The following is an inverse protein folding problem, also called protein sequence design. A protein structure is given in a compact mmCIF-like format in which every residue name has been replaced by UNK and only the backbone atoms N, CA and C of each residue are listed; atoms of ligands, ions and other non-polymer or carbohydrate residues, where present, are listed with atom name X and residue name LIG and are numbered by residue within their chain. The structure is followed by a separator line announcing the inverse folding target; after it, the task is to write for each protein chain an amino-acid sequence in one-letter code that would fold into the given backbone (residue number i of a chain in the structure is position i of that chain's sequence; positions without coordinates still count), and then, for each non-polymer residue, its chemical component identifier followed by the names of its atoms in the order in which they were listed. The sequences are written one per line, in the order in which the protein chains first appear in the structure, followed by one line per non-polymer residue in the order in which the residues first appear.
data_IF_128900148701
#
_entry.id   IF_128900148701
#
_cell.length_a   1.000
_cell.length_b   1.000
_cell.length_c   1.000
_cell.angle_alpha   90.00
_cell.angle_beta   90.00
_cell.angle_gamma   90.00
#
_symmetry.space_group_name_H-M   'P 1'
#
loop_
_entity.id
_entity.type
_entity.pdbx_description
1 polymer ?
#
# COMPACT_ATOMS: atom_id res chain seq x y z
N UNK A 1 -5.13 -33.24 8.44
CA UNK A 1 -4.46 -32.75 9.62
C UNK A 1 -3.54 -31.83 9.53
N UNK A 2 -3.27 -31.40 8.60
CA UNK A 2 -2.20 -30.61 8.14
C UNK A 2 -2.96 -28.80 8.57
N UNK A 3 -3.97 -28.57 8.14
CA UNK A 3 -5.27 -27.05 8.34
C UNK A 3 -4.92 -27.22 9.95
N UNK A 4 -5.30 -28.02 10.84
CA UNK A 4 -5.10 -27.90 12.67
C UNK A 4 -3.79 -27.60 12.67
N UNK A 5 -2.34 -27.90 11.72
CA UNK A 5 -1.12 -26.75 12.84
C UNK A 5 -1.54 -25.88 12.33
N UNK A 6 -1.58 -25.15 10.95
CA UNK A 6 -1.42 -23.62 10.57
C UNK A 6 -2.31 -22.68 11.72
N UNK A 7 -3.84 -23.45 11.80
CA UNK A 7 -4.50 -22.58 13.07
C UNK A 7 -3.45 -22.47 14.50
N UNK A 8 -2.65 -23.86 14.57
CA UNK A 8 -2.76 -23.55 15.96
C UNK A 8 -0.87 -22.36 16.10
N UNK A 9 -0.57 -22.29 14.55
CA UNK A 9 -0.03 -20.98 14.58
C UNK A 9 -0.14 -19.66 15.28
N UNK A 10 -1.25 -18.96 15.14
CA UNK A 10 -2.42 -18.08 15.44
C UNK A 10 -2.74 -18.28 16.92
N UNK A 11 -2.61 -19.25 17.58
CA UNK A 11 -3.19 -19.50 19.04
C UNK A 11 -2.08 -18.91 19.97
N UNK A 12 -3.05 -17.81 20.79
CA UNK A 12 -2.09 -17.24 21.42
C UNK A 12 -2.34 -18.09 22.80
N UNK A 13 -1.18 -18.71 23.69
CA UNK A 13 -1.06 -19.73 24.62
C UNK A 13 -1.17 -18.50 25.98
N UNK A 14 -1.19 -19.46 27.35
CA UNK A 14 -1.62 -18.80 28.40
C UNK A 14 -0.26 -17.62 28.60
N UNK A 15 0.90 -18.45 28.62
CA UNK A 15 2.16 -17.62 28.59
C UNK A 15 2.70 -16.54 27.93
N UNK A 16 1.63 -16.50 26.83
CA UNK A 16 1.84 -15.43 25.85
C UNK A 16 0.24 -14.09 26.15
N UNK A 17 -0.85 -14.35 26.92
CA UNK A 17 -1.87 -13.36 26.78
C UNK A 17 -1.31 -12.12 27.87
N UNK A 18 -0.65 -12.20 28.22
CA UNK A 18 -0.68 -10.80 29.20
C UNK A 18 0.35 -9.89 28.16
N UNK A 19 1.28 -10.19 27.24
CA UNK A 19 2.05 -9.39 26.53
C UNK A 19 0.83 -9.23 24.91
N UNK A 20 0.51 -10.26 24.89
CA UNK A 20 -0.24 -10.09 23.42
C UNK A 20 -1.78 -8.73 24.01
N UNK A 21 -2.14 -9.11 25.02
CA UNK A 21 -3.43 -8.30 25.24
C UNK A 21 -2.98 -7.21 25.65
N UNK A 22 -1.84 -6.56 26.33
CA UNK A 22 -1.16 -5.32 26.48
C UNK A 22 -0.79 -4.86 25.05
N UNK A 23 -0.40 -5.68 23.93
CA UNK A 23 -0.34 -5.02 22.97
C UNK A 23 -1.54 -4.29 22.19
N UNK A 24 -2.14 -5.13 21.87
CA UNK A 24 -3.56 -5.16 21.58
C UNK A 24 -4.19 -3.88 22.57
N UNK A 25 -4.47 -3.75 23.71
CA UNK A 25 -4.90 -2.21 24.08
C UNK A 25 -4.19 -1.27 23.50
N UNK A 26 -2.86 -1.22 23.41
CA UNK A 26 -1.99 0.06 22.90
C UNK A 26 -2.57 0.33 22.10
N UNK A 27 -2.29 -0.72 20.71
CA UNK A 27 -2.32 -0.20 19.52
C UNK A 27 -3.99 -0.32 19.49
N UNK A 28 -5.21 -0.63 20.23
CA UNK A 28 -6.67 0.05 20.45
C UNK A 28 -6.73 1.23 20.72
N UNK A 29 -5.79 2.12 21.87
CA UNK A 29 -5.95 3.01 22.00
C UNK A 29 -5.07 4.18 21.30
N UNK A 30 -3.94 3.77 20.44
CA UNK A 30 -3.47 5.02 19.54
C UNK A 30 -4.56 4.88 18.34
N UNK A 31 -5.32 3.90 17.45
CA UNK A 31 -6.08 3.91 16.76
C UNK A 31 -7.30 4.46 17.19
N UNK A 32 -8.02 4.24 18.46
CA UNK A 32 -8.75 4.80 18.96
C UNK A 32 -8.68 6.76 19.38
N UNK A 33 -7.76 6.46 19.51
CA UNK A 33 -6.95 8.44 20.11
C UNK A 33 -7.09 9.27 18.28
N UNK A 34 -6.36 8.21 17.15
CA UNK A 34 -6.23 9.29 15.87
C UNK A 34 -7.32 9.20 15.39
N UNK A 35 -8.84 8.06 15.37
CA UNK A 35 -9.81 7.97 14.84
C UNK A 35 -10.45 9.41 15.56
N UNK A 36 -10.65 9.40 16.62
CA UNK A 36 -11.35 10.68 17.84
C UNK A 36 -11.09 12.04 17.13
N UNK A 37 -9.28 12.15 16.87
CA UNK A 37 -8.61 13.14 16.97
C UNK A 37 -9.29 13.74 15.64
N UNK A 38 -9.50 13.06 14.29
CA UNK A 38 -9.57 12.91 12.80
C UNK A 38 -10.73 12.78 12.40
N UNK A 39 -11.76 12.26 13.16
CA UNK A 39 -13.52 11.88 12.79
C UNK A 39 -13.63 12.49 11.34
N UNK A 40 -13.89 13.95 11.77
CA UNK A 40 -15.14 14.46 10.69
C UNK A 40 -14.46 14.44 9.36
N UNK A 41 -13.20 14.89 9.15
CA UNK A 41 -12.66 14.34 7.74
C UNK A 41 -12.32 13.14 7.51
N UNK A 42 -12.07 11.73 8.49
CA UNK A 42 -11.92 10.94 7.96
C UNK A 42 -13.55 9.93 7.32
N UNK A 43 -14.48 10.37 7.86
CA UNK A 43 -15.76 9.58 7.97
C UNK A 43 -16.35 10.64 6.86
N UNK A 44 -15.93 11.64 5.97
CA UNK A 44 -16.68 12.03 5.04
C UNK A 44 -16.63 10.93 3.53
N UNK A 45 -17.90 11.14 3.39
CA UNK A 45 -18.27 9.81 1.98
C UNK A 45 -17.69 11.11 0.60
N UNK A 46 -17.55 12.48 0.70
CA UNK A 46 -17.27 13.02 -0.31
C UNK A 46 -15.45 13.71 -0.41
N UNK A 47 -15.45 13.77 -1.63
CA UNK A 47 -13.57 14.75 -0.94
C UNK A 47 -12.49 13.65 -1.82
N UNK A 48 -11.31 14.60 -2.19
CA UNK A 48 -9.99 13.77 -1.99
C UNK A 48 -9.83 13.30 -0.75
N UNK A 49 -9.71 12.27 -1.11
CA UNK A 49 -9.18 11.33 0.56
C UNK A 49 -7.44 11.15 0.28
N UNK A 50 -6.79 11.09 -0.47
CA UNK A 50 -5.32 11.17 -0.79
C UNK A 50 -5.14 12.71 -0.18
N UNK A 51 -5.45 13.60 -0.47
CA UNK A 51 -5.39 14.74 0.27
C UNK A 51 -5.32 15.47 1.24
N UNK A 52 -6.21 14.57 2.18
CA UNK A 52 -6.33 14.57 3.47
C UNK A 52 -5.11 14.14 4.30
N UNK A 53 -4.80 13.52 3.73
CA UNK A 53 -3.44 12.68 4.72
C UNK A 53 -2.25 13.74 4.53
N UNK A 54 -2.18 14.00 2.89
CA UNK A 54 -0.93 14.86 2.33
C UNK A 54 -0.99 16.10 3.74
N UNK A 55 -2.06 16.85 3.78
CA UNK A 55 -2.08 18.19 3.92
C UNK A 55 -2.54 18.32 5.21
N UNK A 56 -3.28 17.25 5.95
CA UNK A 56 -4.13 16.78 7.02
C UNK A 56 -3.44 16.48 8.07
N UNK A 57 -2.17 15.44 7.80
CA UNK A 57 -1.67 14.87 8.59
C UNK A 57 -0.35 14.80 8.51
N UNK A 58 -0.16 15.51 8.04
CA UNK A 58 1.47 15.89 7.09
C UNK A 58 2.28 14.80 7.14
N UNK A 59 2.10 13.73 7.47
CA UNK A 59 3.09 12.07 7.40
C UNK A 59 3.69 11.96 6.14
N UNK A 60 4.82 12.50 6.14
CA UNK A 60 5.66 11.98 5.14
C UNK A 60 6.31 10.76 5.41
N UNK A 61 6.42 9.95 4.20
CA UNK A 61 6.67 8.34 3.99
C UNK A 61 5.20 7.52 4.64
N UNK A 62 4.56 8.04 4.46
CA UNK A 62 2.99 6.94 4.45
C UNK A 62 2.00 7.59 3.16
N UNK A 63 1.93 6.36 2.72
CA UNK A 63 1.02 6.86 1.78
C UNK A 63 -0.47 6.18 2.33
N UNK A 64 -1.64 6.77 2.12
CA UNK A 64 -2.74 5.85 2.81
C UNK A 64 -3.55 5.37 1.75
N UNK A 65 -2.59 4.36 1.46
CA UNK A 65 -3.49 3.03 0.15
C UNK A 65 -4.06 2.44 0.59
N UNK A 66 -4.08 1.60 1.94
CA UNK A 66 -5.02 0.80 2.38
C UNK A 66 -6.27 1.74 2.50
N UNK A 67 -6.68 2.70 3.41
CA UNK A 67 -7.78 3.91 3.56
C UNK A 67 -8.64 4.10 2.10
N UNK A 68 -7.74 4.34 1.17
CA UNK A 68 -7.92 5.25 -0.24
C UNK A 68 -8.52 3.81 -0.61
N UNK A 69 -8.22 2.42 -0.85
CA UNK A 69 -8.72 1.22 -1.53
C UNK A 69 -9.84 0.82 -0.74
N UNK A 70 -9.79 1.42 0.92
CA UNK A 70 -11.11 0.51 1.56
C UNK A 70 -12.32 1.46 1.23
N UNK A 71 -12.13 3.02 0.90
CA UNK A 71 -13.05 3.58 0.89
C UNK A 71 -13.52 3.85 -0.33
N UNK A 72 -12.68 3.57 -1.64
CA UNK A 72 -13.44 3.61 -2.60
C UNK A 72 -12.35 2.63 -3.75
N UNK A 73 -12.37 1.08 -4.07
CA UNK A 73 -12.09 -0.27 -4.22
C UNK A 73 -11.30 0.23 -5.90
N UNK A 74 -12.21 1.29 -6.76
CA UNK A 74 -11.45 2.15 -7.83
C UNK A 74 -10.52 2.75 -7.82
N UNK A 75 -10.08 3.72 -7.31
CA UNK A 75 -9.03 3.99 -7.20
C UNK A 75 -7.96 3.82 -7.45
N UNK A 76 -6.75 4.00 -8.31
CA UNK A 76 -5.90 3.92 -8.46
C UNK A 76 -4.68 3.71 -7.23
N UNK A 77 -4.32 2.92 -7.28
CA UNK A 77 -2.86 2.86 -6.66
C UNK A 77 -1.90 1.77 -7.50
N UNK A 78 -0.58 2.15 -7.24
CA UNK A 78 0.67 1.07 -7.57
C UNK A 78 0.61 0.08 -7.61
N UNK A 79 -0.16 -0.61 -8.73
CA UNK A 79 -0.29 -2.38 -8.60
C UNK A 79 0.99 -2.75 -8.93
N UNK A 80 2.00 -2.08 -9.68
CA UNK A 80 3.23 -3.15 -9.83
C UNK A 80 3.85 -3.05 -7.79
N UNK A 81 3.88 -2.00 -7.28
CA UNK A 81 4.61 -2.17 -5.79
C UNK A 81 3.78 -2.71 -4.74
N UNK A 82 2.25 -2.76 -5.02
CA UNK A 82 1.15 -3.82 -4.17
C UNK A 82 0.22 -4.90 -5.02
N UNK A 83 0.73 -5.44 -5.54
CA UNK A 83 0.00 -6.12 -7.00
C UNK A 83 -1.41 -6.90 -6.28
N UNK A 84 -1.15 -7.55 -5.37
CA UNK A 84 -2.86 -7.97 -5.11
C UNK A 84 -3.10 -7.63 -3.36
N UNK A 85 -2.92 -6.30 -3.05
CA UNK A 85 -3.14 -5.35 -2.13
C UNK A 85 -4.51 -5.26 -1.98
N UNK A 86 -5.35 -4.54 -3.08
CA UNK A 86 -6.65 -4.36 -3.57
C UNK A 86 -7.69 -5.38 -3.29
N UNK A 87 -6.92 -6.83 -3.90
CA UNK A 87 -7.40 -7.82 -3.82
C UNK A 87 -8.09 -8.47 -2.22
N UNK A 88 -6.79 -8.19 -1.59
CA UNK A 88 -7.20 -9.02 -0.17
C UNK A 88 -7.44 -7.42 0.41
N UNK A 89 -7.98 -6.39 0.39
CA UNK A 89 -8.80 -5.45 0.70
C UNK A 89 -10.43 -4.94 0.35
N UNK A 90 -10.45 -6.20 -1.10
CA UNK A 90 -11.58 -6.45 -1.39
C UNK A 90 -12.73 -6.51 -0.29
N UNK A 91 -12.71 -7.16 0.49
CA UNK A 91 -14.19 -7.94 1.31
C UNK A 91 -14.36 -6.72 2.39
N UNK A 92 -13.62 -5.63 2.55
CA UNK A 92 -13.23 -4.57 3.65
C UNK A 92 -13.69 -3.53 2.97
N UNK A 93 -13.96 -3.27 1.76
CA UNK A 93 -14.63 -2.60 0.43
C UNK A 93 -15.36 -2.79 0.49
N UNK A 94 -16.03 -3.73 0.11
CA UNK A 94 -17.67 -4.19 0.37
C UNK A 94 -18.61 -4.01 1.51
N UNK A 95 -17.86 -4.43 2.16
CA UNK A 95 -18.19 -4.13 4.29
C UNK A 95 -18.44 -2.69 3.89
N UNK A 96 -17.39 -1.88 3.47
CA UNK A 96 -17.19 -0.48 3.79
C UNK A 96 -18.80 0.34 3.09
N UNK A 97 -18.53 -0.50 1.74
CA UNK A 97 -20.00 0.28 0.69
C UNK A 97 -21.48 0.41 2.00
N UNK A 98 -21.24 -0.99 2.14
CA UNK A 98 -22.84 -1.62 2.90
C UNK A 98 -22.67 -0.37 4.20
N UNK A 99 -21.94 -0.80 5.07
CA UNK A 99 -21.58 0.33 6.22
C UNK A 99 -22.40 1.84 5.99
N UNK A 100 -21.35 2.07 4.49
CA UNK A 100 -21.62 3.38 4.06
C UNK A 100 -23.07 3.89 4.03
N UNK A 101 -23.80 3.33 3.14
CA UNK A 101 -25.44 2.92 3.00
C UNK A 101 -26.54 2.93 4.17
N UNK A 102 -25.58 1.86 4.95
CA UNK A 102 -26.14 1.81 6.23
C UNK A 102 -26.49 3.23 6.77
N UNK A 103 -25.19 3.75 7.09
CA UNK A 103 -24.91 5.11 8.26
C UNK A 103 -25.07 6.12 7.33
N UNK A 104 -24.31 6.45 6.58
CA UNK A 104 -24.42 8.04 5.96
C UNK A 104 -23.11 8.08 5.92
N UNK A 105 -22.12 7.65 7.08
CA UNK A 105 -20.80 7.89 6.87
C UNK A 105 -19.83 6.90 6.06
N UNK A 106 -18.96 7.20 5.90
CA UNK A 106 -17.32 6.31 5.17
C UNK A 106 -17.05 5.67 6.99
N UNK A 107 -17.02 4.76 6.65
CA UNK A 107 -16.63 3.46 8.00
C UNK A 107 -14.85 3.07 7.60
N UNK A 108 -14.94 3.14 6.55
CA UNK A 108 -13.15 2.78 5.75
C UNK A 108 -12.23 2.55 7.03
N UNK A 109 -12.28 4.06 7.85
CA UNK A 109 -10.95 3.72 8.62
C UNK A 109 -11.61 3.20 9.88
N UNK A 110 -12.48 3.03 10.16
CA UNK A 110 -12.71 2.16 11.65
C UNK A 110 -12.40 0.75 11.30
N UNK A 111 -12.60 0.00 9.77
CA UNK A 111 -12.21 -1.08 9.38
C UNK A 111 -10.64 -1.25 8.96
N UNK A 112 -10.09 -0.14 8.83
CA UNK A 112 -8.25 -0.06 8.61
C UNK A 112 -7.76 0.25 9.97
N UNK A 113 -8.71 0.55 10.45
CA UNK A 113 -7.76 0.66 12.13
C UNK A 113 -7.81 -0.94 12.41
N UNK A 114 -9.02 -1.50 12.91
CA UNK A 114 -9.19 -2.95 12.88
C UNK A 114 -8.27 -3.69 12.34
N UNK A 115 -8.04 -3.73 11.14
CA UNK A 115 -6.88 -4.42 10.06
C UNK A 115 -5.47 -4.29 11.10
N UNK A 116 -5.27 -2.74 11.45
CA UNK A 116 -3.80 -2.31 11.74
C UNK A 116 -3.35 -2.81 12.82
N UNK A 117 -4.50 -2.87 13.49
CA UNK A 117 -4.49 -3.54 15.40
C UNK A 117 -4.08 -4.48 15.35
N UNK A 118 -5.13 -5.41 14.58
CA UNK A 118 -4.71 -7.04 14.39
C UNK A 118 -3.36 -7.49 13.64
N UNK A 119 -3.30 -6.43 12.71
CA UNK A 119 -1.64 -6.81 12.14
C UNK A 119 -0.78 -6.51 13.21
N UNK A 120 -0.62 -5.47 13.75
CA UNK A 120 0.23 -5.13 14.76
C UNK A 120 0.60 -5.70 15.84
N UNK A 121 -1.01 -6.63 16.52
CA UNK A 121 -1.11 -7.21 17.78
C UNK A 121 -0.24 -8.91 17.40
N UNK A 122 -0.40 -9.36 16.49
CA UNK A 122 0.27 -10.35 15.65
C UNK A 122 1.87 -10.31 15.21
N UNK A 123 2.12 -9.17 14.82
CA UNK A 123 3.07 -8.85 14.69
C UNK A 123 4.45 -8.89 16.09
N UNK A 124 3.45 -8.40 16.96
CA UNK A 124 4.26 -8.06 18.23
C UNK A 124 4.25 -9.40 19.05
N UNK A 125 3.08 -10.35 18.61
CA UNK A 125 3.34 -11.91 19.40
C UNK A 125 4.25 -12.63 18.70
N UNK A 126 4.60 -12.54 17.18
CA UNK A 126 5.62 -13.12 16.43
C UNK A 126 6.82 -12.60 16.92
N UNK A 127 7.04 -11.48 16.88
CA UNK A 127 8.64 -11.02 17.71
C UNK A 127 8.77 -11.27 18.39
N UNK A 128 8.00 -11.05 19.80
CA UNK A 128 8.31 -12.16 20.71
C UNK A 128 8.06 -13.21 20.94
N UNK A 129 7.83 -14.09 19.98
CA UNK A 129 7.94 -15.94 20.18
C UNK A 129 9.50 -15.99 19.64
N UNK A 130 9.55 -14.68 18.56
CA UNK A 130 11.21 -15.48 17.76
C UNK A 130 11.90 -15.00 19.40
N UNK A 131 11.89 -14.16 19.98
CA UNK A 131 13.34 -13.66 20.97
C UNK A 131 12.90 -14.59 22.10
N UNK A 132 11.98 -15.33 22.10
CA UNK A 132 11.78 -16.32 23.58
C UNK A 132 11.90 -17.57 22.53
N UNK A 133 11.34 -18.42 21.78
CA UNK A 133 11.33 -19.68 21.28
C UNK A 133 12.16 -19.72 20.57
N UNK A 134 12.49 -18.88 19.15
CA UNK A 134 13.61 -18.88 18.54
C UNK A 134 15.16 -18.59 19.32
N UNK A 135 15.61 -17.44 19.36
CA UNK A 135 16.53 -17.09 19.90
C UNK A 135 16.62 -17.34 21.70
N UNK A 136 15.48 -17.83 22.57
CA UNK A 136 15.69 -18.38 24.06
C UNK A 136 15.52 -17.45 25.38
N UNK A 137 15.38 -16.03 24.73
CA UNK A 137 15.35 -15.12 25.84
C UNK A 137 14.26 -15.49 26.75
N UNK A 138 14.46 -14.99 28.35
CA UNK A 138 13.73 -15.10 29.55
C UNK A 138 12.38 -14.29 28.93
N UNK A 139 11.26 -14.39 29.55
CA UNK A 139 10.23 -13.77 29.26
C UNK A 139 10.17 -12.43 29.00
N UNK A 140 11.03 -11.65 30.88
CA UNK A 140 11.03 -10.15 30.81
C UNK A 140 12.27 -9.71 29.57
N UNK A 141 12.92 -9.87 28.83
CA UNK A 141 14.11 -9.80 28.08
C UNK A 141 13.25 -9.74 26.74
N UNK A 142 11.94 -10.93 26.55
CA UNK A 142 11.60 -10.83 25.25
C UNK A 142 10.59 -9.60 25.12
N UNK A 143 9.75 -9.59 26.25
CA UNK A 143 9.31 -8.71 26.35
C UNK A 143 9.60 -7.01 25.99
N UNK A 144 10.47 -7.05 27.07
CA UNK A 144 11.34 -5.62 26.57
C UNK A 144 11.40 -5.22 25.13
N UNK A 145 12.95 -6.11 24.41
CA UNK A 145 12.76 -6.42 22.71
C UNK A 145 12.12 -6.29 22.22
N UNK A 146 10.55 -6.68 22.63
CA UNK A 146 9.26 -6.21 21.77
C UNK A 146 8.74 -4.84 21.92
N UNK A 147 8.96 -4.52 23.30
CA UNK A 147 7.97 -3.23 23.52
C UNK A 147 9.49 -2.31 22.77
N UNK A 148 10.84 -2.27 22.99
CA UNK A 148 11.85 -1.76 22.32
C UNK A 148 11.39 -1.04 20.64
N UNK A 149 11.11 -2.40 20.04
CA UNK A 149 10.83 -2.88 18.90
C UNK A 149 9.70 -1.89 18.10
N UNK A 150 8.75 -1.69 19.25
CA UNK A 150 7.83 -0.57 18.66
C UNK A 150 7.75 0.63 19.31
N UNK A 151 8.74 1.04 20.22
CA UNK A 151 9.28 2.71 20.76
C UNK A 151 9.75 3.26 19.28
N UNK A 152 10.22 2.43 18.47
CA UNK A 152 11.27 3.35 17.09
C UNK A 152 9.80 4.01 16.71
N UNK A 153 10.27 5.34 16.16
CA UNK A 153 8.86 5.96 15.55
C UNK A 153 8.38 5.56 14.51
N UNK A 154 9.02 5.27 13.50
CA UNK A 154 8.48 4.87 12.14
C UNK A 154 7.66 3.11 12.66
N UNK A 155 8.39 2.83 13.13
CA UNK A 155 7.08 1.24 14.29
C UNK A 155 5.82 1.49 14.46
N UNK A 156 5.96 2.60 15.23
CA UNK A 156 4.75 2.97 15.82
C UNK A 156 3.58 3.86 14.82
N UNK A 157 4.44 4.51 14.48
CA UNK A 157 3.69 5.12 13.20
C UNK A 157 2.97 4.37 12.52
N UNK A 158 3.31 3.41 11.68
CA UNK A 158 3.01 1.80 11.02
C UNK A 158 1.92 1.52 11.52
N UNK A 159 1.77 1.37 12.85
CA UNK A 159 0.90 0.77 13.58
C UNK A 159 -0.83 1.54 13.81
N UNK A 160 -0.29 2.83 12.96
CA UNK A 160 -1.71 3.56 13.08
C UNK A 160 -1.99 4.49 12.06
N UNK A 161 -1.06 4.29 10.96
CA UNK A 161 -1.10 5.34 9.60
C UNK A 161 -2.15 3.98 8.76
N UNK A 162 -2.58 4.26 7.78
CA UNK A 162 -4.02 3.61 7.47
C UNK A 162 -3.13 2.91 6.13
N UNK A 163 -1.85 2.77 5.77
CA UNK A 163 -1.32 2.17 4.91
C UNK A 163 -0.72 0.79 5.21
N UNK A 164 -0.02 0.14 4.06
CA UNK A 164 0.22 -1.45 4.45
C UNK A 164 1.60 -1.65 4.69
N UNK A 165 2.44 -0.55 5.73
CA UNK A 165 3.14 -1.38 6.10
C UNK A 165 3.41 -2.16 7.53
N UNK A 166 2.32 -2.25 8.50
CA UNK A 166 2.21 -2.97 9.72
C UNK A 166 1.50 -4.27 8.81
N UNK A 167 0.97 -4.35 7.92
CA UNK A 167 0.80 -5.61 7.03
C UNK A 167 1.57 -6.42 6.52
N UNK A 168 2.30 -5.86 5.62
CA UNK A 168 3.78 -6.17 5.55
C UNK A 168 4.51 -6.80 6.69
N UNK A 169 4.69 -6.10 7.69
CA UNK A 169 5.39 -6.22 9.29
C UNK A 169 4.77 -7.52 9.76
N UNK A 170 3.90 -7.82 9.86
CA UNK A 170 3.47 -8.75 10.28
C UNK A 170 3.52 -10.26 9.43
N UNK A 171 3.80 -9.72 8.08
CA UNK A 171 3.69 -11.05 6.69
C UNK A 171 5.31 -11.91 7.26
N UNK A 172 6.20 -10.30 7.47
CA UNK A 172 7.48 -10.76 7.61
C UNK A 172 7.75 -11.36 8.51
N UNK A 173 7.29 -10.73 10.14
CA UNK A 173 7.80 -11.47 11.68
C UNK A 173 6.82 -12.49 11.04
N UNK A 174 5.71 -12.84 10.54
CA UNK A 174 5.29 -14.94 10.87
C UNK A 174 6.58 -15.56 9.90
N UNK A 175 6.62 -14.85 8.85
CA UNK A 175 8.01 -16.05 7.77
C UNK A 175 9.28 -15.86 8.50
N UNK A 176 9.65 -15.01 9.44
CA UNK A 176 10.67 -14.98 10.52
C UNK A 176 10.44 -16.42 11.34
N UNK A 177 9.70 -15.95 12.14
CA UNK A 177 9.21 -16.93 12.99
C UNK A 177 8.90 -18.38 12.68
N UNK A 178 8.40 -18.67 11.42
CA UNK A 178 8.30 -19.85 10.72
C UNK A 178 9.86 -20.26 10.64
N UNK A 179 10.82 -19.53 9.86
CA UNK A 179 12.10 -19.89 9.55
C UNK A 179 12.75 -20.23 10.67
N UNK A 180 13.02 -19.55 11.85
CA UNK A 180 13.26 -19.71 12.77
C UNK A 180 13.21 -21.05 13.59
N UNK A 181 12.15 -21.34 13.36
CA UNK A 181 11.60 -22.42 14.23
C UNK A 181 12.03 -23.43 13.52
N UNK A 182 11.57 -23.49 11.93
CA UNK A 182 12.02 -24.52 11.43
C UNK A 182 14.10 -24.97 11.48
N UNK A 183 14.62 -23.62 11.05
CA UNK A 183 16.22 -24.04 11.87
C UNK A 183 15.98 -24.87 12.93
N UNK A 184 15.42 -24.46 14.00
CA UNK A 184 15.88 -24.61 15.01
C UNK A 184 15.20 -26.05 15.52
N UNK A 185 14.84 -27.08 14.71
CA UNK A 185 14.34 -28.33 14.41
C UNK A 185 14.95 -28.78 13.28
N UNK A 186 16.19 -28.35 12.96
CA UNK A 186 16.89 -29.14 11.52
C UNK A 186 15.83 -29.27 10.66
N UNK A 187 14.70 -28.63 9.72
CA UNK A 187 14.28 -28.87 9.27
C UNK A 187 13.78 -27.60 8.28
N UNK A 188 13.05 -27.75 6.87
CA UNK A 188 13.63 -26.53 5.98
C UNK A 188 11.91 -26.30 5.85
N UNK A 189 11.36 -25.07 4.84
CA UNK A 189 10.34 -24.24 4.60
C UNK A 189 10.34 -25.55 3.42
N UNK A 190 9.07 -26.09 3.22
CA UNK A 190 8.53 -26.56 2.40
C UNK A 190 7.73 -25.93 0.83
N UNK A 191 7.89 -26.34 -0.15
CA UNK A 191 6.83 -25.37 -1.35
C UNK A 191 6.04 -24.38 -0.84
N UNK A 192 4.99 -25.23 -0.27
CA UNK A 192 3.58 -24.50 -0.15
C UNK A 192 4.18 -23.34 0.73
N UNK A 193 5.12 -23.53 1.77
CA UNK A 193 5.02 -22.83 2.71
C UNK A 193 5.84 -21.27 2.14
N UNK A 194 6.61 -21.72 1.50
CA UNK A 194 7.12 -20.37 0.22
C UNK A 194 6.16 -19.78 -0.37
N UNK A 195 5.44 -20.82 -1.26
CA UNK A 195 4.65 -19.86 -2.29
C UNK A 195 3.92 -19.24 -1.03
N UNK A 196 3.07 -19.66 -0.11
CA UNK A 196 1.93 -19.17 0.33
C UNK A 196 2.30 -17.50 1.11
N UNK A 197 3.51 -17.68 1.76
CA UNK A 197 4.16 -16.84 2.56
C UNK A 197 4.50 -15.75 1.04
N UNK A 198 5.04 -16.21 0.53
CA UNK A 198 5.59 -15.03 -1.15
C UNK A 198 4.34 -14.09 -1.35
N UNK A 199 3.40 -14.81 -2.24
CA UNK A 199 1.82 -14.63 -2.46
C UNK A 199 1.54 -13.59 -1.74
N UNK A 200 1.28 -13.71 0.01
CA UNK A 200 0.84 -12.44 0.66
C UNK A 200 1.35 -11.49 1.08
N UNK A 201 3.21 -11.58 1.32
CA UNK A 201 3.68 -11.17 1.56
C UNK A 201 4.04 -9.90 0.42
N UNK A 202 4.60 -10.76 -0.96
CA UNK A 202 4.85 -10.21 -2.22
C UNK A 202 3.84 -9.30 -2.64
N UNK A 203 2.34 -9.76 -2.22
CA UNK A 203 1.34 -9.19 -2.60
C UNK A 203 0.72 -8.21 -2.14
N UNK A 204 0.76 -8.42 -1.10
CA UNK A 204 0.83 -6.77 -0.20
C UNK A 204 2.31 -5.67 -0.56
N UNK A 205 3.02 -6.10 -0.69
CA UNK A 205 4.27 -5.23 -1.46
C UNK A 205 5.25 -5.96 -1.74
N UNK A 206 5.75 -5.98 -3.21
CA UNK A 206 6.60 -6.31 -3.83
C UNK A 206 7.87 -6.80 -3.38
N UNK A 207 8.44 -6.19 -3.26
CA UNK A 207 9.75 -5.70 -2.79
C UNK A 207 9.90 -7.14 -1.50
N UNK A 208 9.13 -6.93 -0.73
CA UNK A 208 9.27 -7.71 0.72
C UNK A 208 8.74 -9.36 0.10
N UNK A 209 8.54 -9.85 -1.02
CA UNK A 209 8.84 -11.06 -1.77
C UNK A 209 9.91 -11.94 -1.37
N UNK A 210 10.87 -10.78 -1.98
CA UNK A 210 12.65 -11.17 -2.31
C UNK A 210 12.82 -12.07 -0.85
N UNK A 211 12.67 -11.32 0.49
CA UNK A 211 13.04 -11.73 1.65
C UNK A 211 11.97 -13.08 2.06
N UNK A 212 11.17 -13.43 1.94
CA UNK A 212 10.64 -14.56 2.07
C UNK A 212 11.51 -15.91 0.90
N UNK A 213 12.08 -15.62 -0.53
CA UNK A 213 12.92 -16.17 -0.65
C UNK A 213 14.41 -16.41 -0.23
N UNK A 214 14.71 -15.48 0.45
CA UNK A 214 15.78 -15.11 0.87
C UNK A 214 15.88 -16.40 2.95
N UNK A 215 14.08 -16.09 3.60
CA UNK A 215 14.15 -17.06 4.28
C UNK A 215 14.17 -18.54 3.95
N UNK A 216 13.72 -18.78 3.01
CA UNK A 216 13.72 -20.33 2.30
C UNK A 216 14.97 -20.69 1.91
N UNK A 217 15.85 -20.22 1.21
CA UNK A 217 17.11 -20.49 1.00
C UNK A 217 18.04 -20.71 2.22
N UNK A 218 18.01 -19.41 3.46
CA UNK A 218 18.48 -20.16 4.48
C UNK A 218 18.08 -21.24 5.17
N UNK A 219 16.73 -21.46 5.13
CA UNK A 219 16.20 -22.60 5.52
C UNK A 219 16.65 -24.29 5.15
N UNK A 220 16.50 -23.38 3.54
CA UNK A 220 16.67 -25.46 2.53
C UNK A 220 18.30 -25.22 2.22
N UNK A 221 19.20 -24.41 2.23
CA UNK A 221 20.49 -24.17 1.92
C UNK A 221 20.71 -24.22 0.16
N UNK A 222 21.52 -25.56 -0.33
CA UNK A 222 21.90 -26.17 -1.42
C UNK A 222 20.65 -26.75 -2.02
N UNK A 223 19.47 -27.26 -1.31
CA UNK A 223 18.25 -27.82 -1.91
C UNK A 223 17.29 -26.53 -2.36
N UNK A 224 17.86 -25.51 -1.97
CA UNK A 224 16.73 -24.01 -2.61
C UNK A 224 16.96 -24.11 -3.93
N UNK A 225 18.24 -24.39 -4.45
CA UNK A 225 18.62 -24.50 -6.09
C UNK A 225 18.19 -25.76 -6.63
N UNK A 226 17.43 -26.42 -5.91
CA UNK A 226 16.46 -27.64 -6.83
C UNK A 226 15.75 -27.10 -7.96
N UNK A 227 16.29 -27.57 -9.32
CA UNK A 227 15.08 -26.97 -10.42
C UNK A 227 13.60 -26.80 -10.43
N UNK A 228 13.15 -27.93 -9.77
CA UNK A 228 11.66 -28.17 -9.36
C UNK A 228 11.46 -27.43 -8.17
N UNK A 229 12.15 -26.99 -7.24
CA UNK A 229 11.97 -26.04 -6.12
C UNK A 229 11.97 -24.21 -6.60
N UNK A 230 12.81 -24.55 -7.80
CA UNK A 230 13.01 -22.90 -8.49
C UNK A 230 12.05 -22.66 -9.11
N UNK A 231 11.48 -23.77 -10.01
CA UNK A 231 10.48 -23.71 -10.99
C UNK A 231 9.08 -23.08 -10.12
N UNK A 232 9.16 -23.98 -9.49
CA UNK A 232 7.41 -24.10 -8.69
C UNK A 232 7.65 -23.19 -7.63
N UNK A 233 8.20 -23.13 -6.86
CA UNK A 233 8.75 -22.11 -5.73
C UNK A 233 9.13 -20.37 -5.66
N UNK A 234 9.55 -20.06 -6.88
CA UNK A 234 9.87 -19.36 -7.26
C UNK A 234 9.62 -18.54 -8.37
N UNK A 235 10.06 -19.35 -9.60
CA UNK A 235 9.84 -18.21 -10.50
C UNK A 235 8.37 -18.71 -11.05
N UNK A 236 7.14 -19.96 -10.98
CA UNK A 236 5.88 -19.11 -11.09
C UNK A 236 4.93 -18.98 -10.50
N UNK A 237 5.04 -19.16 -9.28
CA UNK A 237 4.76 -17.53 -8.22
C UNK A 237 5.11 -16.07 -8.55
N UNK A 238 6.29 -15.82 -8.89
CA UNK A 238 6.69 -14.61 -9.19
C UNK A 238 5.90 -14.29 -10.81
N UNK A 239 5.99 -15.14 -11.22
CA UNK A 239 5.26 -15.10 -12.64
C UNK A 239 3.63 -14.76 -12.89
N UNK A 240 3.00 -15.36 -11.78
CA UNK A 240 1.55 -15.30 -11.33
C UNK A 240 1.27 -13.72 -10.75
N UNK A 241 2.13 -13.49 -10.04
CA UNK A 241 2.21 -11.69 -9.11
C UNK A 241 2.36 -10.72 -10.43
N UNK A 242 3.25 -10.90 -11.18
CA UNK A 242 3.78 -10.02 -12.53
C UNK A 242 2.33 -10.30 -12.89
N UNK A 243 2.23 -11.32 -13.70
CA UNK A 243 0.73 -11.90 -14.61
C UNK A 243 -0.60 -11.14 -14.37
N UNK A 244 -0.44 -11.05 -13.31
CA UNK A 244 -2.15 -10.29 -12.26
C UNK A 244 -2.02 -8.95 -12.05
N UNK A 245 -0.29 -8.83 -11.71
CA UNK A 245 -0.04 -7.00 -11.67
C UNK A 245 -0.63 -6.23 -13.03
N UNK A 246 -0.16 -7.11 -14.31
CA UNK A 246 -0.07 -6.49 -15.25
C UNK A 246 -1.59 -6.40 -16.06
N UNK A 247 -2.36 -7.39 -15.90
CA UNK A 247 -4.13 -7.78 -15.97
C UNK A 247 -4.18 -7.17 -15.56
N UNK A 248 -4.45 -6.61 -14.04
CA UNK A 248 -4.77 -5.38 -12.98
C UNK A 248 -4.65 -4.43 -13.68
N UNK A 249 -3.63 -3.60 -14.04
CA UNK A 249 -3.22 -2.26 -14.52
C UNK A 249 -3.82 -2.26 -15.54
N UNK A 250 -3.99 -3.41 -16.81
CA UNK A 250 -4.97 -2.88 -18.57
C UNK A 250 -6.18 -2.96 -18.28
N UNK A 251 -6.77 -3.36 -17.35
CA UNK A 251 -8.18 -3.33 -16.53
C UNK A 251 -8.39 -2.13 -16.31
N UNK A 252 -8.01 -1.92 -14.93
CA UNK A 252 -8.14 -1.06 -13.69
C UNK A 252 -7.91 0.45 -14.22
N UNK A 253 -6.51 0.37 -14.37
CA UNK A 253 -5.55 1.81 -14.18
C UNK A 253 -5.65 1.93 -15.72
N UNK A 254 -5.11 1.42 -16.65
CA UNK A 254 -4.55 2.32 -18.00
C UNK A 254 -5.93 3.07 -18.84
N UNK A 255 -7.30 2.32 -18.47
CA UNK A 255 -8.61 2.95 -19.33
C UNK A 255 -8.14 4.60 -18.38
N UNK A 256 -7.91 4.74 -17.29
CA UNK A 256 -8.11 6.04 -16.21
C UNK A 256 -7.09 6.82 -16.53
N UNK A 257 -5.70 6.15 -17.19
CA UNK A 257 -5.12 7.13 -17.18
C UNK A 257 -5.13 7.88 -19.14
N UNK A 258 -5.14 6.70 -19.56
CA UNK A 258 -5.52 7.02 -21.14
C UNK A 258 -6.83 8.47 -21.26
N UNK A 259 -7.88 8.51 -19.87
CA UNK A 259 -9.03 9.40 -20.02
C UNK A 259 -8.39 10.78 -19.49
N UNK A 260 -7.58 10.43 -18.66
CA UNK A 260 -6.81 11.56 -17.99
C UNK A 260 -5.67 12.19 -18.84
N UNK A 261 -4.96 11.84 -19.21
CA UNK A 261 -3.79 11.97 -20.51
C UNK A 261 -5.03 13.02 -21.58
N UNK A 262 -5.54 12.09 -22.34
CA UNK A 262 -6.90 13.01 -22.75
C UNK A 262 -7.68 14.24 -22.50
N UNK A 263 -8.14 14.37 -21.37
CA UNK A 263 -8.70 15.33 -20.96
C UNK A 263 -7.36 16.24 -20.45
N UNK A 264 -6.61 16.12 -20.04
CA UNK A 264 -5.21 16.86 -19.90
C UNK A 264 -4.64 17.48 -21.54
N UNK A 265 -4.84 17.11 -22.08
CA UNK A 265 -4.42 17.50 -23.17
C UNK A 265 -5.14 18.54 -24.06
N UNK A 266 -6.59 17.60 -24.10
CA UNK A 266 -7.55 18.86 -24.14
C UNK A 266 -8.02 20.16 -23.43
N UNK A 267 -7.44 20.02 -22.52
CA UNK A 267 -7.36 21.09 -21.34
C UNK A 267 -6.06 22.23 -21.97
N UNK A 268 -5.17 21.59 -22.29
CA UNK A 268 -3.87 22.22 -22.74
C UNK A 268 -4.06 22.60 -23.94
N UNK A 269 -4.64 22.38 -25.20
CA UNK A 269 -5.22 22.86 -26.46
C UNK A 269 -6.37 24.23 -26.24
N UNK A 270 -7.24 24.01 -25.17
CA UNK A 270 -8.46 24.70 -25.01
C UNK A 270 -7.41 26.32 -24.25
N UNK A 271 -6.42 25.58 -23.46
CA UNK A 271 -5.62 26.76 -22.59
C UNK A 271 -4.47 27.82 -23.90
N UNK A 272 -4.19 26.84 -24.55
CA UNK A 272 -3.61 27.99 -25.83
C UNK A 272 -4.06 28.58 -26.85
N UNK A 273 -5.31 27.66 -27.20
CA UNK A 273 -6.36 28.62 -27.86
C UNK A 273 -7.07 30.44 -27.22
N UNK A 274 -7.13 30.02 -25.87
CA UNK A 274 -7.58 31.25 -24.92
C UNK A 274 -6.70 32.53 -24.71
N UNK A 275 -5.45 31.84 -24.57
CA UNK A 275 -4.28 32.55 -24.48
C UNK A 275 -3.99 33.30 -25.66
N UNK A 276 -3.88 32.40 -27.31
CA UNK A 276 -3.70 32.99 -28.30
C UNK A 276 -5.05 33.77 -28.73
N UNK A 277 -5.92 33.64 -28.70
CA UNK A 277 -7.15 34.82 -28.68
C UNK A 277 -7.27 36.06 -27.88
N UNK A 278 -6.49 36.06 -26.33
CA UNK A 278 -6.39 37.11 -25.92
C UNK A 278 -5.14 37.77 -26.51
N UNK A 279 -4.31 37.74 -26.73
CA UNK A 279 -3.03 38.04 -27.49
C UNK A 279 -3.46 38.88 -28.56
N UNK A 280 -3.68 37.87 -29.54
CA UNK A 280 -3.91 38.24 -30.62
C UNK A 280 -5.37 39.51 -30.80
N UNK A 281 -6.42 39.42 -29.90
CA UNK A 281 -7.39 40.15 -29.79
C UNK A 281 -6.54 42.08 -29.71
N UNK A 282 -5.79 41.74 -28.42
CA UNK A 282 -4.78 42.74 -28.28
C UNK A 282 -4.27 43.26 -29.34
N UNK A 283 -3.59 42.31 -29.88
CA UNK A 283 -2.97 43.04 -31.25
C UNK A 283 -3.81 43.24 -32.53
N UNK A 284 -4.49 43.07 -32.84
CA UNK A 284 -5.16 43.09 -33.98
C UNK A 284 -5.75 44.72 -33.84
N UNK A 285 -6.38 44.97 -32.13
CA UNK A 285 -6.46 46.88 -31.88
C UNK A 285 -5.79 47.37 -32.54
N UNK A 286 -4.25 47.04 -32.23
CA UNK A 286 -3.22 48.25 -33.03
C UNK A 286 -2.86 47.71 -34.32
N UNK A 287 -3.24 46.87 -35.36
CA UNK A 287 -2.87 46.80 -36.95
C UNK A 287 -4.27 47.38 -37.63
N UNK A 288 -3.56 48.37 -38.62
CA UNK A 288 -4.45 48.72 -39.49
C UNK A 288 -4.93 47.50 -40.55
N UNK A 289 -6.22 47.79 -41.47
CA UNK A 289 -6.97 46.31 -42.01
C UNK A 289 -6.06 45.79 -43.68
N UNK A 290 -5.21 46.26 -44.02
CA UNK A 290 -4.34 46.22 -45.18
C UNK A 290 -3.30 44.86 -45.40
N UNK A 291 -3.09 44.18 -44.50
CA UNK A 291 -1.48 43.26 -44.89
C UNK A 291 -2.02 41.59 -44.41
N UNK A 292 -2.80 41.14 -45.17
CA UNK A 292 -3.10 39.50 -44.53
C UNK A 292 -2.03 38.33 -44.63
N UNK A 293 -0.68 39.15 -45.02
CA UNK A 293 0.52 38.32 -45.06
C UNK A 293 0.82 38.16 -43.60
N UNK A 294 1.40 39.43 -43.69
CA UNK A 294 2.11 39.69 -42.15
C UNK A 294 0.94 39.17 -40.82
N UNK A 295 0.13 39.21 -40.89
CA UNK A 295 -1.47 38.96 -40.14
C UNK A 295 -0.95 37.77 -40.26
N UNK A 296 -0.85 36.75 -41.09
CA UNK A 296 -0.28 35.17 -40.67
C UNK A 296 0.37 34.81 -39.77
N UNK A 297 1.78 35.05 -40.35
CA UNK A 297 3.09 35.27 -39.86
C UNK A 297 2.83 35.39 -38.29
N UNK A 298 2.47 36.87 -37.80
CA UNK A 298 2.65 36.91 -36.35
C UNK A 298 1.74 35.94 -35.67
N UNK A 299 0.51 35.69 -36.46
CA UNK A 299 -0.05 34.61 -35.62
C UNK A 299 0.60 33.43 -35.27
N UNK A 300 1.19 33.02 -36.22
CA UNK A 300 2.07 31.57 -35.92
C UNK A 300 3.15 31.98 -34.84
N UNK A 301 3.43 32.99 -34.89
CA UNK A 301 4.95 33.52 -33.67
C UNK A 301 3.95 33.66 -32.47
N UNK A 302 2.77 33.95 -32.10
CA UNK A 302 2.37 34.50 -30.81
C UNK A 302 1.85 33.00 -30.85
N UNK A 303 0.92 32.05 -31.30
CA UNK A 303 0.91 30.63 -31.17
C UNK A 303 1.78 29.75 -30.84
N UNK A 304 3.34 30.00 -31.58
CA UNK A 304 4.50 29.22 -30.83
C UNK A 304 5.44 29.94 -29.35
N UNK A 305 5.08 31.16 -29.54
CA UNK A 305 5.46 31.43 -28.06
C UNK A 305 4.77 31.41 -26.75
N UNK A 306 3.45 31.33 -26.92
CA UNK A 306 2.59 30.83 -26.13
C UNK A 306 2.52 29.36 -25.59
N UNK A 307 3.01 28.18 -26.77
CA UNK A 307 3.37 27.31 -26.21
C UNK A 307 4.48 26.91 -25.95
N UNK A 308 5.58 27.77 -25.80
CA UNK A 308 7.37 27.56 -25.56
C UNK A 308 6.70 28.11 -24.02
N UNK A 309 6.31 29.12 -23.87
CA UNK A 309 5.48 29.44 -22.19
C UNK A 309 4.62 28.31 -21.48
N UNK A 310 4.24 27.87 -21.95
CA UNK A 310 3.41 26.69 -21.58
C UNK A 310 3.72 25.59 -20.72
N UNK A 311 4.89 25.32 -22.31
CA UNK A 311 5.58 24.26 -21.88
C UNK A 311 7.16 23.74 -20.89
N UNK A 312 7.49 25.62 -20.65
CA UNK A 312 8.45 26.05 -19.31
C UNK A 312 7.75 25.46 -18.41
N UNK A 313 6.32 25.67 -18.22
CA UNK A 313 5.42 26.00 -16.45
C UNK A 313 4.97 24.50 -16.35
N UNK A 314 5.53 23.80 -17.08
CA UNK A 314 5.42 22.30 -16.92
C UNK A 314 6.71 21.39 -16.64
#
# INVERSE_FOLDING_TARGET
MESRKILNIFRIYPGERRETLTALLCFTILNALNLVRHRNALTTVTGDKWSLFIKGWHLSGFDPITYSIVTDWSTGYNIYRHPLLAYFLWPLSKLNEALTWLTGYNCAIMLVALLLITCATYASLFINRIHRRVIGLKRTEGAVFTLLTYSFAHVMLASMAPDHFIMSMFCLTLTLYLCGMKLKRGSAMNMWQTIIMFILTAGVSLNNGLKIFLAAMVTRRKRFFEWRYLLFAVILPSALIWGSARWSYKQFVWPKEMARKEKTAKAFEKRIERNFNDKWNAEEAKWKKNDSVKIKARQKEIRDSIRHELIKKK
#
